data_IF_847435050306
#
_entry.id   IF_847435050306
#
_cell.length_a   1.000
_cell.length_b   1.000
_cell.length_c   1.000
_cell.angle_alpha   90.00
_cell.angle_beta   90.00
_cell.angle_gamma   90.00
#
_symmetry.space_group_name_H-M   'P 1'
#
loop_
_entity.id
_entity.type
_entity.pdbx_description
1 polymer ?
#
# COMPACT_ATOMS: atom_id res chain seq x y z
N UNK A 1 -3.43 18.72 8.75
CA UNK A 1 -3.94 17.40 8.71
C UNK A 1 -3.62 16.51 9.27
N UNK A 2 -3.92 14.91 10.35
CA UNK A 2 -3.36 14.07 10.84
C UNK A 2 -3.28 13.17 9.51
N UNK A 3 -2.28 11.85 10.77
CA UNK A 3 -1.73 10.66 9.78
C UNK A 3 -3.70 9.78 9.30
N UNK A 4 -3.22 9.65 8.15
CA UNK A 4 -4.65 8.30 7.39
C UNK A 4 -3.60 7.57 6.82
N UNK A 5 -4.62 6.42 6.94
CA UNK A 5 -4.04 4.87 6.12
C UNK A 5 -5.79 4.41 5.16
N UNK A 6 -4.91 4.21 4.31
CA UNK A 6 -5.89 3.34 2.98
C UNK A 6 -5.45 2.08 2.70
N UNK A 7 -6.34 0.40 3.20
CA UNK A 7 -6.06 -0.73 2.80
C UNK A 7 -6.08 -1.00 1.52
N UNK A 8 -4.74 -1.56 0.85
CA UNK A 8 -4.90 -2.17 -0.66
C UNK A 8 -5.45 -3.27 -1.00
N UNK A 9 -6.80 -3.96 -1.14
CA UNK A 9 -7.29 -5.46 -0.68
C UNK A 9 -6.39 -6.51 -1.52
N UNK A 10 -6.54 -7.56 -1.31
CA UNK A 10 -6.26 -8.41 -2.69
C UNK A 10 -7.32 -8.73 -3.20
N UNK A 11 -6.77 -8.66 -4.45
CA UNK A 11 -8.07 -8.86 -5.91
C UNK A 11 -8.73 -8.09 -6.11
N UNK A 12 -7.90 -6.80 -5.83
CA UNK A 12 -8.45 -5.40 -6.09
C UNK A 12 -8.86 -5.40 -7.43
N UNK A 13 -10.36 -4.76 -7.35
CA UNK A 13 -11.13 -4.23 -9.01
C UNK A 13 -10.80 -3.17 -9.12
N UNK A 14 -11.75 -2.75 -10.11
CA UNK A 14 -11.67 -1.18 -10.31
C UNK A 14 -12.42 -0.31 -9.49
N UNK A 15 -13.08 -0.32 -8.47
CA UNK A 15 -13.91 0.23 -7.37
C UNK A 15 -12.86 0.66 -6.74
N UNK A 16 -12.02 -0.64 -6.24
CA UNK A 16 -11.00 -0.36 -5.16
C UNK A 16 -10.01 0.85 -5.33
N UNK A 17 -9.80 0.44 -7.03
CA UNK A 17 -8.28 1.83 -7.53
C UNK A 17 -9.19 2.84 -7.48
N UNK A 18 -10.68 2.83 -7.45
CA UNK A 18 -10.95 4.39 -8.02
C UNK A 18 -11.16 5.10 -6.65
N UNK A 19 -11.35 4.59 -5.28
CA UNK A 19 -11.25 4.70 -3.61
C UNK A 19 -9.76 4.87 -3.69
N UNK A 20 -8.78 4.17 -4.13
CA UNK A 20 -7.37 4.82 -3.78
C UNK A 20 -7.20 5.64 -4.58
N UNK A 21 -7.50 6.63 -5.93
CA UNK A 21 -7.36 7.40 -6.27
C UNK A 21 -7.72 8.61 -5.80
N UNK A 22 -9.12 8.75 -5.31
CA UNK A 22 -9.61 9.38 -4.61
C UNK A 22 -9.10 9.62 -3.44
N UNK A 23 -8.73 8.86 -2.50
CA UNK A 23 -7.84 8.78 -1.13
C UNK A 23 -6.33 9.47 -1.29
N UNK A 24 -6.34 8.96 -2.42
CA UNK A 24 -4.48 9.80 -2.91
C UNK A 24 -4.84 11.28 -3.31
N UNK A 25 -5.46 11.61 -4.20
CA UNK A 25 -6.19 13.18 -4.46
C UNK A 25 -6.17 13.84 -3.49
N UNK A 26 -7.03 13.61 -2.27
CA UNK A 26 -7.16 14.00 -1.17
C UNK A 26 -5.82 15.02 -0.39
N UNK A 27 -4.24 13.81 -0.68
CA UNK A 27 -3.06 13.95 -0.34
C UNK A 27 -2.21 14.72 -0.69
N UNK A 28 -2.56 14.94 -2.06
CA UNK A 28 -1.56 15.23 -3.35
C UNK A 28 -0.85 14.42 -4.46
N UNK A 29 -1.33 13.04 -4.13
CA UNK A 29 -1.05 12.48 -5.07
C UNK A 29 -1.78 11.56 -5.80
N UNK A 30 -0.93 10.63 -6.76
CA UNK A 30 -1.89 9.79 -7.79
C UNK A 30 -0.84 8.82 -7.74
N UNK A 31 -1.87 7.94 -8.78
CA UNK A 31 -1.93 6.82 -9.36
C UNK A 31 -0.63 6.68 -10.72
N UNK A 32 0.48 6.58 -10.47
CA UNK A 32 0.89 6.30 -12.00
C UNK A 32 0.42 5.37 -12.82
N UNK A 33 -0.34 5.49 -13.82
CA UNK A 33 -0.57 4.55 -15.09
C UNK A 33 0.53 4.02 -15.62
N UNK A 34 1.29 4.21 -15.58
CA UNK A 34 2.79 3.55 -16.67
C UNK A 34 2.94 2.27 -15.51
N UNK A 35 2.78 2.42 -14.23
CA UNK A 35 3.34 0.73 -13.70
C UNK A 35 2.03 0.46 -13.26
N UNK A 36 1.08 -0.40 -13.80
CA UNK A 36 0.34 -0.99 -13.30
C UNK A 36 0.75 -2.71 -13.97
N UNK A 37 0.71 -3.65 -12.88
CA UNK A 37 1.35 -4.86 -12.68
C UNK A 37 0.05 -5.51 -12.33
N UNK A 38 -0.64 -6.38 -13.27
CA UNK A 38 -1.95 -7.47 -12.93
C UNK A 38 -1.15 -8.47 -12.51
N UNK A 39 -1.20 -8.96 -11.29
CA UNK A 39 -0.77 -10.48 -10.92
C UNK A 39 -2.24 -11.08 -10.35
N UNK A 40 -2.04 -12.70 -10.06
CA UNK A 40 -2.66 -13.56 -9.54
C UNK A 40 -3.44 -12.86 -7.98
N UNK A 41 -2.70 -12.16 -7.17
CA UNK A 41 -3.43 -11.44 -5.77
C UNK A 41 -4.38 -9.97 -6.40
N UNK A 42 -4.46 -9.58 -7.58
CA UNK A 42 -4.91 -8.93 -7.84
C UNK A 42 -3.63 -7.47 -8.39
N UNK A 43 -3.72 -6.13 -8.99
CA UNK A 43 -2.90 -5.05 -9.19
C UNK A 43 -1.67 -4.84 -7.98
N UNK A 44 -0.97 -4.54 -8.37
CA UNK A 44 0.02 -3.45 -7.82
C UNK A 44 0.46 -2.40 -8.19
N UNK A 45 -0.15 -1.01 -7.80
CA UNK A 45 -0.09 -0.21 -8.44
C UNK A 45 1.34 0.87 -7.80
N UNK A 46 1.74 1.78 -8.74
CA UNK A 46 2.91 2.76 -8.14
C UNK A 46 2.01 4.06 -7.89
N UNK A 47 2.41 4.85 -6.75
CA UNK A 47 1.64 6.38 -6.66
C UNK A 47 2.80 7.05 -6.66
N UNK A 48 2.51 8.28 -6.94
CA UNK A 48 3.14 9.64 -6.67
C UNK A 48 3.05 10.37 -6.52
N UNK A 49 3.80 11.91 -6.00
CA UNK A 49 3.14 13.34 -5.95
C UNK A 49 2.49 13.63 -7.01
N UNK A 50 1.55 14.83 -7.17
CA UNK A 50 0.82 14.99 -8.16
C UNK A 50 1.97 16.32 -8.95
N UNK A 51 2.47 15.55 -10.50
CA UNK A 51 3.34 16.61 -10.88
C UNK A 51 4.35 16.08 -10.65
N UNK A 52 4.65 15.01 -10.50
CA UNK A 52 6.32 14.08 -10.24
C UNK A 52 6.21 13.95 -11.87
N UNK A 53 5.88 14.09 -12.48
CA UNK A 53 6.38 13.81 -13.63
C UNK A 53 7.87 14.11 -14.56
N UNK A 54 8.15 15.38 -13.78
CA UNK A 54 9.60 15.51 -14.32
C UNK A 54 10.55 15.26 -13.40
N UNK A 55 11.72 14.56 -14.14
CA UNK A 55 12.63 13.30 -13.63
C UNK A 55 13.39 13.70 -12.41
N UNK A 56 12.93 14.89 -11.47
CA UNK A 56 13.95 14.95 -10.59
C UNK A 56 12.93 14.68 -8.93
N UNK A 57 11.75 14.56 -9.05
CA UNK A 57 11.00 14.34 -7.72
C UNK A 57 10.87 13.07 -7.29
N UNK A 58 10.68 12.50 -5.98
CA UNK A 58 10.74 11.19 -5.20
C UNK A 58 10.51 10.28 -5.80
N UNK A 59 11.80 9.44 -5.53
CA UNK A 59 10.71 7.98 -6.15
C UNK A 59 9.34 7.32 -5.77
N UNK A 60 8.55 7.21 -6.86
CA UNK A 60 7.30 6.64 -6.57
C UNK A 60 7.10 5.71 -5.47
N UNK A 61 5.88 5.67 -4.81
CA UNK A 61 5.75 4.27 -3.75
C UNK A 61 5.17 3.19 -4.49
N UNK A 62 5.84 1.88 -4.32
CA UNK A 62 5.30 0.64 -5.13
C UNK A 62 3.73 -0.37 -3.83
N UNK A 63 2.96 0.03 -4.50
CA UNK A 63 1.90 -0.62 -3.15
C UNK A 63 1.71 -2.05 -4.28
N UNK A 64 1.89 -2.53 -2.87
CA UNK A 64 1.86 -4.10 -3.44
C UNK A 64 0.18 -4.88 -2.98
N UNK A 65 -0.53 -6.03 -3.48
CA UNK A 65 -1.61 -6.52 -2.75
C UNK A 65 -1.68 -6.91 -1.42
N UNK A 66 -2.58 -6.32 -0.54
CA UNK A 66 -3.04 -6.96 0.78
C UNK A 66 -1.77 -5.51 1.39
N UNK A 67 -1.74 -4.66 1.13
CA UNK A 67 -0.84 -3.75 1.36
C UNK A 67 -1.59 -2.74 2.38
N UNK A 68 -1.21 -1.33 3.51
CA UNK A 68 -1.89 -0.88 3.96
C UNK A 68 -0.62 0.51 3.38
N UNK A 69 -1.34 1.60 3.30
CA UNK A 69 -0.63 2.71 2.75
C UNK A 69 -1.24 3.54 3.81
N UNK A 70 -0.02 4.31 4.13
CA UNK A 70 -0.09 5.33 5.17
C UNK A 70 0.28 6.82 4.61
N UNK A 71 -0.17 7.77 5.01
CA UNK A 71 -0.01 9.32 5.14
C UNK A 71 0.77 9.79 6.24
N UNK A 72 1.98 9.74 6.37
CA UNK A 72 2.41 10.26 7.35
C UNK A 72 3.19 12.06 7.21
N UNK A 73 1.78 12.74 7.53
CA UNK A 73 1.64 14.34 6.99
C UNK A 73 2.25 14.93 6.08
N UNK A 74 3.52 14.78 5.38
CA UNK A 74 4.02 14.62 4.26
C UNK A 74 4.42 13.55 3.00
N UNK A 75 4.98 12.44 3.82
CA UNK A 75 5.39 11.21 2.49
C UNK A 75 4.31 10.07 2.45
N UNK A 76 3.85 9.52 1.47
CA UNK A 76 3.24 8.09 1.63
C UNK A 76 4.13 7.21 1.94
N UNK A 77 3.95 6.05 2.69
CA UNK A 77 4.84 4.65 3.38
C UNK A 77 3.92 3.66 3.11
N UNK A 78 4.61 2.79 3.29
CA UNK A 78 4.25 0.98 3.59
C UNK A 78 3.47 1.48 4.83
N UNK A 79 2.86 1.29 5.83
CA UNK A 79 2.47 1.10 7.12
C UNK A 79 2.68 -0.33 7.62
N UNK A 80 3.88 -0.64 8.64
CA UNK A 80 4.00 -1.57 9.23
C UNK A 80 3.04 -2.48 9.40
N UNK A 81 2.79 -3.71 8.58
CA UNK A 81 1.99 -4.72 9.43
C UNK A 81 1.84 -4.65 10.75
N UNK A 82 1.09 -5.24 11.40
CA UNK A 82 0.44 -5.82 12.32
C UNK A 82 0.91 -6.81 12.41
N UNK A 83 2.58 -7.66 12.81
CA UNK A 83 3.04 -8.78 12.77
C UNK A 83 1.86 -9.35 14.26
N UNK A 84 1.30 -10.25 13.30
CA UNK A 84 0.46 -11.23 14.19
C UNK A 84 1.48 -12.41 14.50
N UNK A 85 1.82 -11.78 16.29
CA UNK A 85 3.29 -12.93 16.15
C UNK A 85 1.97 -13.91 16.36
N UNK A 86 3.15 -15.28 15.23
CA UNK A 86 2.05 -16.38 15.44
C UNK A 86 2.75 -16.58 16.57
N UNK A 87 1.85 -17.01 17.80
CA UNK A 87 1.88 -17.85 18.76
C UNK A 87 2.89 -19.06 18.85
N UNK A 88 3.78 -18.91 18.67
CA UNK A 88 4.61 -20.25 18.56
C UNK A 88 4.38 -21.38 19.94
N UNK A 89 3.32 -22.27 18.90
CA UNK A 89 3.26 -23.36 19.94
C UNK A 89 4.16 -24.06 19.90
N UNK A 90 5.36 -23.92 20.45
CA UNK A 90 6.26 -25.37 20.80
C UNK A 90 5.69 -26.02 21.86
N UNK A 91 4.90 -26.96 21.27
CA UNK A 91 4.60 -27.81 22.18
C UNK A 91 5.67 -28.96 22.29
N UNK A 92 6.50 -28.65 22.68
CA UNK A 92 7.46 -29.30 23.56
C UNK A 92 6.98 -30.73 24.48
N UNK A 93 6.71 -31.60 23.54
CA UNK A 93 6.33 -33.05 24.19
C UNK A 93 7.22 -33.92 25.03
N UNK A 94 6.35 -33.89 26.18
CA UNK A 94 7.17 -34.34 27.35
C UNK A 94 6.80 -36.21 27.26
N UNK A 95 7.74 -36.43 27.05
CA UNK A 95 7.65 -38.61 27.36
C UNK A 95 8.27 -38.63 28.53
N UNK A 96 8.08 -39.31 29.44
CA UNK A 96 8.89 -39.89 30.48
C UNK A 96 9.86 -40.99 29.95
#
# INVERSE_FOLDING_TARGET
MGRSTFEWPRGAEARDTAALELWLAVHGWEVDPTVFMAGGLGPAVQVQPIGAADEDEEPGLLILPGETVEYAQDRMRIAPRPIVAACCGTEQHRAS
#
